data_IF_889491634932
#
_entry.id   IF_889491634932
#
_cell.length_a   1.000
_cell.length_b   1.000
_cell.length_c   1.000
_cell.angle_alpha   90.00
_cell.angle_beta   90.00
_cell.angle_gamma   90.00
#
_symmetry.space_group_name_H-M   'P 1'
#
loop_
_entity.id
_entity.type
_entity.pdbx_description
1 polymer ?
#
# COMPACT_ATOMS: atom_id res chain seq x y z
N UNK A 1 42.64 28.09 56.69
CA UNK A 1 42.59 28.35 54.91
C UNK A 1 43.88 29.31 54.91
N UNK A 2 43.51 30.31 55.51
CA UNK A 2 44.79 31.51 54.98
C UNK A 2 46.22 31.34 55.74
N UNK A 3 46.26 30.07 56.25
CA UNK A 3 47.48 29.55 56.93
C UNK A 3 48.21 28.68 55.49
N UNK A 4 47.39 27.80 54.79
CA UNK A 4 47.64 26.95 53.74
C UNK A 4 47.77 28.11 52.38
N UNK A 5 46.91 28.47 52.44
CA UNK A 5 47.48 29.73 50.78
C UNK A 5 48.74 30.38 51.53
N UNK A 6 48.93 31.25 52.72
CA UNK A 6 50.09 32.07 52.69
C UNK A 6 51.73 30.78 52.70
N UNK A 7 51.45 29.66 52.74
CA UNK A 7 52.49 28.89 52.59
C UNK A 7 52.87 28.28 51.22
N UNK A 8 51.60 27.95 50.49
CA UNK A 8 51.56 27.73 49.42
C UNK A 8 52.68 28.97 48.34
N UNK A 9 51.97 30.42 48.57
CA UNK A 9 52.01 31.20 47.99
C UNK A 9 54.22 31.46 48.50
N UNK A 10 54.15 31.21 49.41
CA UNK A 10 55.66 31.35 50.33
C UNK A 10 56.74 29.70 49.57
N UNK A 11 55.88 29.08 48.96
CA UNK A 11 56.41 27.76 48.34
C UNK A 11 56.35 28.60 46.96
N UNK A 12 55.67 29.38 46.06
CA UNK A 12 55.72 29.45 44.88
C UNK A 12 56.99 30.41 44.88
N UNK A 13 56.46 31.77 45.47
CA UNK A 13 57.90 32.65 45.68
C UNK A 13 59.58 31.58 45.63
N UNK A 14 59.44 31.23 46.80
CA UNK A 14 60.67 30.50 46.66
C UNK A 14 61.06 29.32 45.49
N UNK A 15 60.55 29.03 44.71
CA UNK A 15 60.72 28.31 43.82
C UNK A 15 60.77 29.31 42.12
N UNK A 16 59.61 30.27 42.42
CA UNK A 16 60.49 31.25 40.92
C UNK A 16 61.73 32.17 41.71
N UNK A 17 61.68 32.39 43.11
CA UNK A 17 62.83 32.76 43.50
C UNK A 17 64.47 31.86 43.04
N UNK A 18 64.12 30.59 43.25
CA UNK A 18 65.14 29.28 43.37
C UNK A 18 65.58 29.24 41.48
N UNK A 19 64.15 29.51 40.96
CA UNK A 19 64.82 29.33 39.15
C UNK A 19 64.99 30.73 38.52
N UNK A 20 64.88 31.76 39.49
CA UNK A 20 65.48 33.13 39.19
C UNK A 20 67.28 33.38 39.62
N UNK A 21 67.50 33.02 40.75
CA UNK A 21 68.63 33.23 41.21
C UNK A 21 69.83 32.04 41.50
N UNK A 22 69.18 31.06 40.86
CA UNK A 22 70.34 29.96 41.08
C UNK A 22 70.41 29.04 39.56
N UNK A 23 71.76 28.89 39.09
CA UNK A 23 71.96 29.07 37.56
C UNK A 23 71.40 27.30 37.54
N UNK A 24 71.83 26.70 38.82
CA UNK A 24 72.00 25.44 38.25
C UNK A 24 70.56 24.65 38.16
N UNK A 25 70.11 25.07 38.66
CA UNK A 25 68.43 24.99 38.81
C UNK A 25 67.90 25.27 37.24
N UNK A 26 67.62 25.82 36.81
CA UNK A 26 67.56 26.53 35.06
C UNK A 26 68.07 25.25 34.48
N UNK A 27 69.17 25.04 34.60
CA UNK A 27 69.74 24.18 33.92
C UNK A 27 69.28 22.41 33.75
N UNK A 28 68.55 21.98 35.15
CA UNK A 28 68.36 20.95 35.31
C UNK A 28 66.62 20.71 34.76
N UNK A 29 66.03 21.87 34.63
CA UNK A 29 64.60 22.28 34.19
C UNK A 29 64.70 21.97 32.98
N UNK A 30 65.98 23.11 32.10
CA UNK A 30 66.15 22.71 30.63
C UNK A 30 66.10 21.44 30.00
N UNK A 31 67.27 20.96 30.27
CA UNK A 31 67.11 19.90 30.29
C UNK A 31 66.33 18.72 30.27
N UNK A 32 65.75 18.55 31.45
CA UNK A 32 64.41 17.65 31.06
C UNK A 32 63.36 17.96 30.51
N UNK A 33 63.14 19.12 29.88
CA UNK A 33 61.94 19.82 29.09
C UNK A 33 62.50 19.14 27.70
N UNK A 34 63.43 19.28 27.40
CA UNK A 34 64.81 19.29 26.44
C UNK A 34 64.41 17.63 25.58
N UNK A 35 64.64 16.49 26.85
CA UNK A 35 64.99 15.58 26.77
C UNK A 35 63.31 14.96 26.31
N UNK A 36 62.30 15.48 27.31
CA UNK A 36 60.99 15.44 27.45
C UNK A 36 60.45 15.39 25.53
N UNK A 37 60.77 16.75 25.04
CA UNK A 37 60.35 17.08 23.55
C UNK A 37 60.74 16.15 22.80
N UNK A 38 62.31 15.54 23.06
CA UNK A 38 63.01 15.01 21.92
C UNK A 38 62.62 13.37 21.95
N UNK A 39 61.73 13.05 22.92
CA UNK A 39 60.98 11.52 23.30
C UNK A 39 59.81 11.45 22.44
N UNK A 40 58.78 13.07 22.72
CA UNK A 40 57.98 12.80 21.80
C UNK A 40 57.83 13.15 20.45
N UNK A 41 58.77 13.91 19.77
CA UNK A 41 59.03 14.27 18.10
C UNK A 41 59.67 12.95 17.57
N UNK A 42 60.61 12.14 18.29
CA UNK A 42 60.76 10.64 17.62
C UNK A 42 59.54 9.90 17.27
N UNK A 43 58.51 9.34 18.33
CA UNK A 43 57.57 8.66 18.39
C UNK A 43 56.36 9.28 17.13
N UNK A 44 56.68 10.73 17.05
CA UNK A 44 55.71 11.35 16.20
C UNK A 44 55.73 11.33 14.25
N UNK A 45 57.42 11.39 14.46
CA UNK A 45 58.31 10.65 12.82
C UNK A 45 57.94 9.23 12.51
N UNK A 46 58.01 8.62 13.64
CA UNK A 46 57.88 7.51 13.40
C UNK A 46 56.90 6.30 13.07
N UNK A 47 55.74 7.45 13.48
CA UNK A 47 53.93 7.08 13.14
C UNK A 47 53.79 7.37 11.77
N UNK A 48 54.45 9.11 11.30
CA UNK A 48 53.78 9.62 10.19
C UNK A 48 54.70 8.86 9.10
N UNK A 49 55.68 8.51 9.01
CA UNK A 49 56.01 7.52 8.45
C UNK A 49 55.82 6.66 7.68
N UNK A 50 55.10 5.92 9.33
CA UNK A 50 54.38 4.15 8.60
C UNK A 50 52.68 4.74 7.76
N UNK A 51 51.88 6.21 8.52
CA UNK A 51 50.98 6.48 8.18
C UNK A 51 50.96 6.55 6.26
N UNK A 52 51.95 7.69 5.82
CA UNK A 52 52.58 7.50 4.16
C UNK A 52 52.53 6.70 3.76
N UNK A 53 53.41 5.68 4.09
CA UNK A 53 53.53 4.94 3.33
C UNK A 53 52.49 3.93 2.99
N UNK A 54 51.23 3.61 4.20
CA UNK A 54 50.46 2.72 3.78
C UNK A 54 49.09 4.06 2.76
N UNK A 55 49.64 5.11 2.86
CA UNK A 55 48.44 5.84 2.21
C UNK A 55 48.90 5.82 0.39
N UNK A 56 50.20 5.84 0.19
CA UNK A 56 50.86 5.60 -1.08
C UNK A 56 50.83 3.97 -1.61
N UNK A 57 50.44 3.09 -0.78
CA UNK A 57 50.44 1.93 -1.08
C UNK A 57 48.92 1.78 -1.55
N UNK A 58 48.03 2.47 -0.59
CA UNK A 58 46.52 2.01 -0.84
C UNK A 58 46.18 2.70 -2.07
N UNK A 59 46.96 3.86 -2.26
CA UNK A 59 46.57 4.91 -3.30
C UNK A 59 47.11 4.42 -5.41
N UNK A 60 47.77 3.64 -5.14
CA UNK A 60 48.50 2.84 -6.03
C UNK A 60 47.59 1.18 -6.21
N UNK A 61 47.04 0.37 -5.24
CA UNK A 61 46.37 -0.20 -5.24
C UNK A 61 44.96 0.06 -6.07
N UNK A 62 44.64 0.86 -5.08
CA UNK A 62 43.26 1.95 -5.64
C UNK A 62 43.48 2.03 -7.50
N UNK A 63 44.46 2.51 -7.97
CA UNK A 63 44.65 2.98 -9.40
C UNK A 63 44.82 1.55 -10.58
N UNK A 64 45.93 0.54 -9.60
CA UNK A 64 45.54 -0.74 -10.24
C UNK A 64 44.42 -1.12 -10.27
N UNK A 65 43.69 -1.32 -9.46
CA UNK A 65 42.43 -2.24 -9.22
C UNK A 65 41.27 -0.80 -10.17
N UNK A 66 41.20 0.30 -10.23
CA UNK A 66 40.25 0.63 -11.46
C UNK A 66 40.89 0.87 -13.16
N UNK A 67 42.82 0.42 -13.40
CA UNK A 67 43.01 0.16 -14.88
C UNK A 67 42.56 -1.53 -15.36
N UNK A 68 42.64 -2.51 -13.83
CA UNK A 68 42.28 -3.47 -13.83
C UNK A 68 40.80 -3.46 -14.26
N UNK A 69 39.93 -3.17 -13.51
CA UNK A 69 38.39 -3.17 -14.27
C UNK A 69 38.45 -2.75 -15.19
N UNK A 70 38.98 -1.10 -15.75
CA UNK A 70 38.93 -0.59 -17.07
C UNK A 70 39.02 -2.03 -18.13
N UNK A 71 40.30 -2.37 -18.14
CA UNK A 71 40.59 -3.12 -18.93
C UNK A 71 39.87 -4.50 -19.15
N UNK A 72 38.75 -5.26 -17.91
CA UNK A 72 38.58 -5.93 -17.93
C UNK A 72 36.85 -5.79 -18.77
N UNK A 73 36.57 -4.81 -18.47
CA UNK A 73 35.34 -3.90 -19.22
C UNK A 73 35.62 -4.03 -20.63
N UNK A 74 36.91 -3.20 -20.93
CA UNK A 74 37.09 -3.31 -22.21
C UNK A 74 37.69 -4.70 -23.11
N UNK A 75 38.11 -5.57 -22.45
CA UNK A 75 38.19 -7.36 -23.14
C UNK A 75 36.93 -8.02 -22.99
N UNK A 76 36.27 -7.68 -22.15
CA UNK A 76 34.71 -8.56 -21.86
C UNK A 76 33.42 -7.28 -22.33
N UNK A 77 34.01 -6.06 -22.85
CA UNK A 77 32.83 -5.29 -23.83
C UNK A 77 31.46 -6.04 -24.35
N UNK A 78 31.89 -7.23 -25.12
CA UNK A 78 31.11 -7.63 -26.39
C UNK A 78 30.29 -8.70 -25.07
N UNK A 79 30.91 -9.33 -24.49
CA UNK A 79 30.00 -10.50 -23.78
C UNK A 79 29.41 -9.57 -22.40
N UNK A 80 29.74 -8.62 -21.51
CA UNK A 80 29.38 -7.67 -20.77
C UNK A 80 27.43 -6.87 -21.73
N UNK A 81 27.89 -6.39 -22.97
CA UNK A 81 27.18 -5.57 -23.75
C UNK A 81 25.84 -6.99 -24.28
N UNK A 82 26.17 -8.02 -24.01
CA UNK A 82 25.49 -9.61 -25.02
C UNK A 82 24.67 -9.40 -23.13
N UNK A 83 25.03 -9.98 -22.16
CA UNK A 83 24.74 -9.90 -20.81
C UNK A 83 23.35 -8.96 -20.76
N UNK A 84 23.80 -7.47 -20.73
CA UNK A 84 23.28 -6.64 -20.40
C UNK A 84 22.31 -6.79 -21.35
N UNK A 85 22.17 -6.75 -22.69
CA UNK A 85 21.26 -6.90 -23.77
C UNK A 85 20.70 -7.82 -23.28
N UNK A 86 20.46 -9.14 -22.87
CA UNK A 86 20.10 -10.06 -22.46
C UNK A 86 18.92 -9.44 -21.14
N UNK A 87 19.49 -9.12 -20.28
CA UNK A 87 19.00 -8.81 -19.29
C UNK A 87 18.01 -7.52 -19.09
N UNK A 88 18.56 -6.86 -20.30
CA UNK A 88 17.40 -5.35 -20.72
C UNK A 88 16.40 -5.55 -21.40
N UNK A 89 16.66 -7.10 -22.45
CA UNK A 89 15.60 -7.75 -23.22
C UNK A 89 13.63 -7.30 -22.70
N UNK A 90 13.67 -8.11 -21.34
CA UNK A 90 12.50 -8.30 -20.76
C UNK A 90 12.22 -6.93 -20.13
N UNK A 91 12.28 -5.86 -19.52
CA UNK A 91 12.28 -4.76 -19.61
C UNK A 91 11.78 -3.84 -20.71
N UNK A 92 12.76 -4.24 -21.81
CA UNK A 92 12.61 -3.40 -23.29
C UNK A 92 11.19 -3.47 -23.87
N UNK A 93 11.41 -5.32 -24.02
CA UNK A 93 10.36 -5.43 -24.42
C UNK A 93 8.55 -5.05 -24.05
N UNK A 94 8.71 -4.95 -22.47
CA UNK A 94 8.08 -4.52 -21.55
C UNK A 94 7.37 -3.28 -21.98
N UNK A 95 8.60 -2.41 -22.50
CA UNK A 95 8.15 -1.09 -22.36
C UNK A 95 7.67 -0.70 -23.70
N UNK A 96 8.24 -1.62 -24.87
CA UNK A 96 8.10 -1.29 -26.31
C UNK A 96 6.30 -2.20 -26.17
N UNK A 97 6.24 -2.94 -25.54
CA UNK A 97 5.04 -3.88 -26.19
C UNK A 97 4.44 -3.23 -24.94
N UNK A 98 4.68 -1.84 -24.35
CA UNK A 98 3.76 -0.68 -23.78
C UNK A 98 2.50 0.08 -24.55
N UNK A 99 3.49 0.27 -25.25
CA UNK A 99 2.27 0.84 -27.01
C UNK A 99 2.00 0.13 -27.37
N UNK A 100 1.87 -1.32 -27.47
CA UNK A 100 1.09 -2.06 -28.58
C UNK A 100 0.37 -2.72 -27.18
N UNK A 101 0.80 -2.97 -26.61
CA UNK A 101 -0.26 -3.31 -24.86
C UNK A 101 -0.18 -2.58 -23.64
N UNK A 102 -0.98 -1.03 -24.15
CA UNK A 102 -1.62 -0.93 -23.27
C UNK A 102 -2.37 -1.42 -22.78
N UNK A 103 -2.11 -1.41 -21.15
CA UNK A 103 -2.94 -2.33 -20.23
C UNK A 103 -3.95 -2.58 -20.28
N UNK A 104 -4.96 -3.67 -20.98
CA UNK A 104 -6.20 -3.84 -21.32
C UNK A 104 -6.45 -4.46 -19.57
N UNK A 105 -6.39 -3.24 -19.05
CA UNK A 105 -7.78 -3.47 -18.38
C UNK A 105 -8.96 -3.40 -18.97
N UNK A 106 -9.31 -4.13 -19.08
CA UNK A 106 -10.44 -4.83 -19.50
C UNK A 106 -11.98 -3.71 -19.59
N UNK A 107 -11.68 -2.26 -20.10
CA UNK A 107 -12.28 -0.97 -20.10
C UNK A 107 -13.05 -1.63 -21.49
N UNK A 108 -12.95 -2.86 -21.78
CA UNK A 108 -14.35 -3.14 -22.79
C UNK A 108 -15.29 -3.23 -21.57
N UNK A 109 -15.77 -2.31 -21.68
CA UNK A 109 -17.69 -2.29 -20.97
C UNK A 109 -17.85 -3.57 -22.17
N UNK A 110 -17.64 -4.70 -21.74
CA UNK A 110 -17.84 -6.06 -22.19
C UNK A 110 -19.27 -5.72 -22.55
N UNK A 111 -18.75 -5.63 -24.56
CA UNK A 111 -19.66 -5.00 -25.13
C UNK A 111 -21.13 -5.84 -25.02
N UNK A 112 -22.40 -5.52 -23.91
CA UNK A 112 -23.15 -6.14 -23.84
C UNK A 112 -23.71 -7.09 -25.09
N UNK A 113 -23.43 -8.30 -25.18
CA UNK A 113 -23.74 -9.06 -25.80
C UNK A 113 -25.62 -8.38 -26.41
N UNK A 114 -25.48 -8.56 -27.94
CA UNK A 114 -26.17 -7.58 -28.59
C UNK A 114 -27.43 -7.73 -28.22
N UNK A 115 -28.05 -9.01 -27.39
CA UNK A 115 -29.29 -8.93 -26.82
C UNK A 115 -29.04 -8.54 -25.22
N UNK A 116 -28.60 -8.74 -24.73
CA UNK A 116 -28.44 -7.72 -23.67
C UNK A 116 -28.34 -6.54 -23.71
N UNK A 117 -27.42 -5.88 -24.78
CA UNK A 117 -28.06 -4.55 -24.81
C UNK A 117 -29.40 -3.79 -25.48
N UNK A 118 -29.75 -4.82 -26.39
CA UNK A 118 -31.81 -4.51 -26.64
C UNK A 118 -32.48 -5.02 -25.82
N UNK A 119 -32.04 -6.37 -24.46
CA UNK A 119 -32.93 -6.14 -23.51
C UNK A 119 -32.81 -4.42 -22.20
N UNK A 120 -31.27 -4.44 -22.16
CA UNK A 120 -31.28 -2.99 -21.56
C UNK A 120 -32.32 -1.72 -21.98
N UNK A 121 -32.32 -1.79 -23.15
CA UNK A 121 -33.02 -0.48 -24.37
C UNK A 121 -34.29 -1.01 -23.98
N UNK A 122 -34.81 -1.98 -24.65
CA UNK A 122 -36.31 -2.83 -24.77
C UNK A 122 -37.44 -2.96 -23.86
N UNK A 123 -36.85 -3.58 -22.37
CA UNK A 123 -37.88 -3.70 -21.52
C UNK A 123 -37.53 -2.98 -20.54
N UNK A 124 -38.56 -2.45 -20.02
CA UNK A 124 -38.71 -1.70 -18.85
C UNK A 124 -38.59 -2.70 -17.70
N UNK A 125 -37.69 -3.26 -16.89
CA UNK A 125 -37.66 -3.97 -16.30
C UNK A 125 -38.29 -3.19 -14.83
N UNK A 126 -39.22 -3.96 -13.89
CA UNK A 126 -39.40 -3.50 -12.40
C UNK A 126 -39.12 -4.00 -11.34
N UNK A 127 -38.84 -3.39 -10.13
CA UNK A 127 -38.61 -4.30 -9.04
C UNK A 127 -38.90 -5.40 -8.63
N UNK A 128 -38.62 -6.37 -7.89
CA UNK A 128 -38.90 -7.24 -7.21
C UNK A 128 -39.97 -6.78 -6.56
N UNK A 129 -41.24 -6.98 -6.22
CA UNK A 129 -41.80 -6.58 -4.62
C UNK A 129 -41.12 -6.78 -3.08
N UNK A 130 -41.08 -5.11 -2.43
CA UNK A 130 -40.79 -5.70 -1.20
C UNK A 130 -40.40 -6.45 -0.85
N UNK A 131 -40.14 -7.23 0.07
CA UNK A 131 -39.70 -8.33 1.23
C UNK A 131 -39.84 -7.95 2.21
N UNK A 132 -41.12 -8.69 3.03
CA UNK A 132 -41.20 -8.46 4.57
C UNK A 132 -39.99 -8.42 5.49
N UNK A 133 -40.38 -6.97 5.67
CA UNK A 133 -39.28 -6.50 6.45
C UNK A 133 -38.59 -7.57 8.00
N UNK A 134 -39.95 -9.10 8.16
CA UNK A 134 -39.05 -9.53 9.81
C UNK A 134 -38.00 -10.39 8.70
N UNK A 135 -37.66 -11.17 7.41
CA UNK A 135 -37.02 -11.54 6.45
C UNK A 135 -35.81 -11.02 6.87
N UNK A 136 -35.47 -9.60 6.99
CA UNK A 136 -33.74 -9.21 7.12
C UNK A 136 -33.98 -8.85 9.11
N UNK A 137 -34.68 -9.54 9.88
CA UNK A 137 -34.61 -9.36 10.79
C UNK A 137 -34.44 -10.48 11.93
N UNK A 138 -34.20 -11.69 11.36
CA UNK A 138 -34.10 -13.08 12.13
C UNK A 138 -32.59 -12.64 12.61
N UNK A 139 -32.17 -13.93 13.48
CA UNK A 139 -31.24 -13.53 14.27
C UNK A 139 -30.21 -14.67 13.88
N UNK A 140 -29.98 -15.24 12.74
CA UNK A 140 -29.61 -15.79 11.41
C UNK A 140 -28.75 -14.51 10.60
N UNK A 141 -29.94 -13.73 10.40
CA UNK A 141 -29.07 -12.86 9.11
C UNK A 141 -28.31 -11.86 10.70
N UNK A 142 -28.65 -10.81 11.34
CA UNK A 142 -28.48 -10.25 12.53
C UNK A 142 -26.75 -10.89 13.03
N UNK A 143 -26.99 -12.09 12.54
CA UNK A 143 -25.64 -12.56 13.14
C UNK A 143 -24.29 -12.60 11.90
N UNK A 144 -25.12 -12.44 10.77
CA UNK A 144 -23.96 -12.47 9.42
C UNK A 144 -23.60 -10.95 9.28
N UNK A 145 -24.98 -9.70 9.26
CA UNK A 145 -25.17 -8.51 9.09
C UNK A 145 -25.98 -8.14 9.91
N UNK A 146 -25.38 -7.23 11.24
CA UNK A 146 -26.17 -6.82 12.23
C UNK A 146 -26.47 -5.52 12.40
N UNK A 147 -26.02 -4.78 11.21
CA UNK A 147 -26.92 -3.69 10.69
C UNK A 147 -27.85 -3.53 9.27
N UNK A 148 -28.12 -4.82 9.15
CA UNK A 148 -28.90 -4.78 7.96
C UNK A 148 -30.11 -3.99 8.42
N UNK A 149 -30.84 -4.53 9.14
CA UNK A 149 -32.46 -4.09 9.23
C UNK A 149 -32.62 -2.51 8.71
N UNK A 150 -31.83 -2.00 8.92
CA UNK A 150 -31.87 -0.33 8.66
C UNK A 150 -31.45 0.04 7.47
N UNK A 151 -31.14 -0.81 6.50
CA UNK A 151 -30.31 -0.87 5.46
C UNK A 151 -31.93 -0.16 4.13
N UNK A 152 -31.19 0.71 3.33
CA UNK A 152 -32.30 1.08 2.59
C UNK A 152 -32.14 0.30 1.11
N UNK A 153 -33.51 -0.44 1.18
CA UNK A 153 -33.73 -1.45 -0.29
C UNK A 153 -34.57 -0.68 -1.62
N UNK A 154 -34.62 0.94 -1.17
CA UNK A 154 -35.20 1.39 -2.16
C UNK A 154 -34.66 1.69 -3.75
N UNK A 155 -35.01 0.71 -4.57
CA UNK A 155 -34.41 0.79 -6.02
C UNK A 155 -34.79 2.41 -6.83
N UNK A 156 -35.73 3.60 -6.57
CA UNK A 156 -35.46 4.41 -6.48
C UNK A 156 -34.52 5.47 -6.40
N UNK A 157 -33.71 5.11 -5.27
CA UNK A 157 -32.02 5.62 -5.40
C UNK A 157 -30.85 5.35 -5.83
N UNK A 158 -31.08 4.62 -6.76
CA UNK A 158 -30.21 3.59 -7.41
C UNK A 158 -30.03 4.36 -8.76
N UNK A 159 -28.70 4.78 -9.31
CA UNK A 159 -28.47 5.41 -10.40
C UNK A 159 -29.82 4.84 -12.01
N UNK A 160 -30.56 5.03 -12.43
CA UNK A 160 -30.94 4.26 -13.50
C UNK A 160 -30.32 3.43 -13.93
N UNK A 161 -29.45 3.53 -14.40
CA UNK A 161 -28.35 2.71 -15.67
C UNK A 161 -28.14 1.49 -14.91
N UNK A 162 -27.61 1.89 -13.35
CA UNK A 162 -26.99 0.53 -12.23
C UNK A 162 -28.08 -0.23 -12.18
N UNK A 163 -29.40 0.58 -11.81
CA UNK A 163 -30.86 -0.54 -11.70
C UNK A 163 -31.54 -1.23 -12.85
N UNK A 164 -31.17 -0.82 -13.92
CA UNK A 164 -31.63 -1.61 -15.32
C UNK A 164 -30.86 -3.02 -15.38
N UNK A 165 -29.22 -2.29 -15.33
CA UNK A 165 -28.79 -3.75 -15.10
C UNK A 165 -28.24 -4.74 -14.38
N UNK A 166 -28.96 -4.14 -12.62
CA UNK A 166 -28.79 -5.39 -11.61
C UNK A 166 -30.53 -5.93 -12.11
N UNK A 167 -31.31 -5.23 -12.50
CA UNK A 167 -32.95 -5.87 -12.67
C UNK A 167 -32.62 -6.92 -13.87
N UNK A 168 -31.83 -6.36 -14.38
CA UNK A 168 -31.31 -7.79 -15.49
C UNK A 168 -30.59 -8.99 -15.05
N UNK A 169 -29.96 -8.63 -13.93
CA UNK A 169 -28.69 -9.85 -13.20
C UNK A 169 -30.16 -10.46 -12.47
N UNK A 170 -31.09 -9.91 -11.95
CA UNK A 170 -32.51 -10.57 -10.81
C UNK A 170 -32.84 -11.44 -11.96
N UNK A 171 -32.99 -11.14 -13.13
CA UNK A 171 -33.84 -12.20 -14.26
C UNK A 171 -33.23 -12.94 -14.57
N UNK A 172 -31.63 -12.35 -15.08
CA UNK A 172 -31.22 -14.25 -15.37
C UNK A 172 -30.57 -14.88 -14.36
N UNK A 173 -30.73 -14.66 -13.17
CA UNK A 173 -30.39 -15.45 -12.27
C UNK A 173 -31.23 -16.52 -11.65
N UNK A 174 -32.81 -15.40 -11.54
CA UNK A 174 -34.23 -16.43 -11.80
C UNK A 174 -34.42 -17.77 -12.44
N UNK A 175 -34.24 -17.00 -13.92
CA UNK A 175 -34.66 -17.50 -14.67
C UNK A 175 -33.94 -19.20 -15.75
N UNK A 176 -32.35 -18.65 -15.29
CA UNK A 176 -31.37 -19.22 -15.86
C UNK A 176 -30.97 -20.21 -14.83
N UNK A 177 -30.76 -20.00 -13.65
CA UNK A 177 -30.17 -20.61 -12.34
C UNK A 177 -30.80 -20.82 -11.05
N UNK A 178 -32.37 -20.71 -11.15
CA UNK A 178 -33.45 -20.77 -10.02
C UNK A 178 -33.23 -20.07 -9.37
N UNK A 179 -32.42 -19.27 -9.08
CA UNK A 179 -32.16 -18.49 -7.64
C UNK A 179 -32.88 -17.05 -7.44
N UNK A 180 -33.67 -16.76 -6.79
CA UNK A 180 -34.38 -15.88 -6.03
C UNK A 180 -33.62 -14.49 -5.20
N UNK A 181 -33.11 -13.62 -5.82
CA UNK A 181 -32.18 -12.63 -5.57
C UNK A 181 -33.08 -11.60 -4.42
N UNK A 182 -32.07 -10.85 -3.53
CA UNK A 182 -32.89 -10.22 -2.40
C UNK A 182 -31.55 -8.92 -2.60
N UNK A 183 -32.20 -7.29 -2.32
CA UNK A 183 -31.71 -6.78 -2.04
C UNK A 183 -30.99 -6.36 -0.59
N UNK A 184 -30.29 -6.86 -0.73
CA UNK A 184 -30.14 -6.16 0.94
C UNK A 184 -29.70 -4.60 1.18
N UNK A 185 -28.85 -4.03 0.43
CA UNK A 185 -28.45 -3.11 0.65
C UNK A 185 -28.59 -1.98 -0.87
N UNK A 186 -28.60 -0.90 -0.86
CA UNK A 186 -28.73 -0.27 -2.41
C UNK A 186 -28.08 1.22 -1.53
N UNK A 187 -29.12 2.20 -2.22
CA UNK A 187 -28.25 3.34 -1.32
C UNK A 187 -28.03 3.67 -0.35
N UNK A 188 -26.78 4.17 0.35
CA UNK A 188 -26.51 4.44 1.44
C UNK A 188 -26.07 5.79 1.82
N UNK A 189 -26.72 6.31 3.13
CA UNK A 189 -26.41 7.43 3.25
C UNK A 189 -25.26 7.72 3.87
N UNK A 190 -24.69 9.28 3.99
CA UNK A 190 -23.04 9.26 4.64
C UNK A 190 -23.38 9.28 6.11
N UNK A 191 -24.35 9.68 6.38
CA UNK A 191 -24.67 9.65 8.47
C UNK A 191 -24.49 7.92 8.34
N UNK A 192 -25.62 7.15 7.68
CA UNK A 192 -25.27 5.78 8.14
C UNK A 192 -24.08 4.82 7.57
N UNK A 193 -23.14 5.42 5.93
CA UNK A 193 -21.90 5.17 6.18
C UNK A 193 -20.94 5.43 7.31
N UNK A 194 -20.90 6.92 8.42
CA UNK A 194 -20.65 7.30 9.15
C UNK A 194 -20.46 6.20 10.33
N UNK A 195 -21.36 5.67 10.53
CA UNK A 195 -22.03 5.02 11.66
C UNK A 195 -21.48 3.50 11.94
N UNK A 196 -21.57 3.16 10.57
CA UNK A 196 -20.33 1.81 9.76
C UNK A 196 -19.78 1.42 10.21
N UNK A 197 -18.82 2.75 9.81
CA UNK A 197 -17.18 3.52 9.77
C UNK A 197 -16.64 2.88 11.52
N UNK A 198 -18.00 3.27 12.34
CA UNK A 198 -17.52 3.71 14.00
C UNK A 198 -17.65 2.23 14.46
N UNK A 199 -18.30 1.26 13.58
CA UNK A 199 -18.68 -0.44 14.44
C UNK A 199 -17.22 -0.99 13.74
N UNK A 200 -16.58 -0.40 13.40
CA UNK A 200 -15.16 -1.33 12.86
C UNK A 200 -14.73 -1.60 11.48
N UNK A 201 -13.67 -1.96 10.87
CA UNK A 201 -12.96 -1.71 9.44
C UNK A 201 -13.51 -3.24 9.09
N UNK A 202 -14.13 -4.42 10.07
CA UNK A 202 -14.72 -5.15 9.56
C UNK A 202 -16.11 -5.19 8.74
N UNK A 203 -16.71 -4.11 9.37
CA UNK A 203 -17.78 -3.71 8.47
C UNK A 203 -18.07 -2.97 7.17
N UNK A 204 -16.75 -1.82 7.66
CA UNK A 204 -16.20 -1.29 5.91
C UNK A 204 -15.25 -0.60 6.87
N UNK A 205 -14.38 -0.44 5.59
CA UNK A 205 -13.21 0.51 5.10
C UNK A 205 -13.31 2.02 4.94
N UNK A 206 -14.71 2.17 4.24
CA UNK A 206 -14.64 3.38 3.52
C UNK A 206 -15.51 4.93 4.89
N UNK A 207 -14.70 5.67 4.52
CA UNK A 207 -15.43 7.17 5.44
C UNK A 207 -17.07 7.27 4.47
N UNK A 208 -17.61 8.71 4.80
CA UNK A 208 -18.07 9.02 4.31
C UNK A 208 -18.05 9.54 2.57
N UNK A 209 -18.78 9.81 1.26
CA UNK A 209 -18.82 9.96 0.29
C UNK A 209 -17.50 8.93 -0.61
N UNK A 210 -16.82 7.65 0.30
CA UNK A 210 -15.80 6.43 -0.07
C UNK A 210 -16.27 5.73 -0.67
N UNK A 211 -17.82 5.49 -0.76
CA UNK A 211 -18.52 4.35 -1.10
C UNK A 211 -19.55 4.22 -2.32
N UNK A 212 -19.51 3.57 -3.40
CA UNK A 212 -20.42 3.91 -4.52
C UNK A 212 -21.64 3.37 -3.88
N UNK A 213 -22.43 2.98 -2.93
CA UNK A 213 -23.49 3.05 -2.31
C UNK A 213 -23.77 4.55 -2.27
N UNK A 214 -23.76 5.60 -1.54
CA UNK A 214 -23.53 7.14 -1.14
C UNK A 214 -24.06 7.53 -2.42
N UNK A 215 -24.25 6.62 -3.50
CA UNK A 215 -24.11 7.52 -5.08
C UNK A 215 -25.30 6.64 -5.91
N UNK A 216 -25.95 5.32 -5.47
CA UNK A 216 -26.72 5.15 -6.24
C UNK A 216 -26.41 3.83 -7.21
N UNK A 217 -24.75 3.87 -6.86
CA UNK A 217 -23.79 2.80 -8.13
C UNK A 217 -23.55 1.62 -7.69
N UNK A 218 -23.81 0.90 -6.23
CA UNK A 218 -23.70 0.06 -5.98
C UNK A 218 -24.86 -0.48 -5.08
N UNK A 219 -24.58 -2.07 -4.85
CA UNK A 219 -26.07 -2.97 -4.51
C UNK A 219 -24.97 -4.73 -3.50
N UNK A 220 -25.81 -4.42 -1.78
CA UNK A 220 -25.62 -5.67 -1.83
C UNK A 220 -26.35 -6.75 -2.04
N UNK A 221 -26.45 -8.01 -2.20
CA UNK A 221 -27.16 -8.88 -2.16
C UNK A 221 -27.40 -10.44 -1.96
N UNK A 222 -28.26 -10.94 -1.36
CA UNK A 222 -28.26 -12.17 -1.38
C UNK A 222 -29.26 -12.82 -2.13
N UNK A 223 -29.78 -14.50 -1.27
CA UNK A 223 -30.33 -15.51 -1.82
C UNK A 223 -31.60 -15.22 -0.98
N UNK A 224 -32.87 -15.69 -1.96
CA UNK A 224 -34.06 -16.28 -0.83
C UNK A 224 -33.86 -18.02 -1.52
N UNK A 225 -34.54 -18.59 -0.03
CA UNK A 225 -34.19 -19.90 -0.20
C UNK A 225 -35.68 -20.17 0.56
N UNK A 226 -36.29 -21.08 0.36
CA UNK A 226 -38.07 -21.05 1.26
C UNK A 226 -38.48 -19.91 2.09
N UNK A 227 -38.41 -18.90 0.87
CA UNK A 227 -38.75 -18.04 1.92
C UNK A 227 -37.71 -17.18 3.06
N UNK A 228 -36.65 -17.47 3.41
CA UNK A 228 -35.76 -16.99 4.20
C UNK A 228 -34.38 -17.01 3.38
N UNK A 229 -34.08 -15.64 4.33
CA UNK A 229 -32.94 -15.15 3.66
C UNK A 229 -31.49 -15.92 3.52
N UNK A 230 -30.71 -16.20 2.89
CA UNK A 230 -29.20 -17.29 2.85
C UNK A 230 -28.36 -16.15 2.25
N UNK A 231 -27.84 -15.78 3.65
CA UNK A 231 -26.73 -14.75 3.36
C UNK A 231 -24.97 -15.29 3.07
N UNK A 232 -24.81 -16.59 4.22
CA UNK A 232 -23.66 -17.00 4.31
C UNK A 232 -23.20 -17.90 3.39
N UNK A 233 -21.54 -17.33 2.50
CA UNK A 233 -21.39 -18.21 2.07
C UNK A 233 -20.94 -19.94 2.58
N UNK A 234 -20.91 -20.04 3.79
CA UNK A 234 -20.78 -21.05 4.38
C UNK A 234 -21.75 -22.05 4.12
N UNK A 235 -22.97 -21.50 3.63
CA UNK A 235 -23.87 -22.75 2.46
C UNK A 235 -23.35 -22.61 1.36
N UNK A 236 -23.03 -24.05 0.74
CA UNK A 236 -22.77 -24.35 -0.97
C UNK A 236 -23.36 -23.83 -1.98
N UNK A 237 -24.90 -24.36 -0.98
CA UNK A 237 -25.50 -23.43 -2.30
C UNK A 237 -26.16 -22.09 -2.08
N UNK A 238 -25.56 -20.95 -1.27
CA UNK A 238 -25.54 -19.89 -1.28
C UNK A 238 -23.96 -19.49 -1.69
N UNK A 239 -23.26 -19.92 -1.49
CA UNK A 239 -21.62 -20.17 -2.17
C UNK A 239 -22.09 -19.97 -3.60
N UNK A 240 -22.86 -21.25 -4.19
CA UNK A 240 -22.68 -21.54 -5.81
C UNK A 240 -23.41 -20.25 -6.51
N UNK A 241 -24.46 -20.25 -5.61
CA UNK A 241 -25.21 -18.60 -6.02
C UNK A 241 -24.51 -17.44 -6.28
N UNK A 242 -23.09 -16.90 -5.26
CA UNK A 242 -22.85 -16.09 -5.38
C UNK A 242 -21.37 -15.89 -6.55
N UNK A 243 -21.28 -17.61 -7.18
CA UNK A 243 -20.25 -17.72 -8.50
C UNK A 243 -21.11 -17.29 -9.39
N UNK A 244 -22.27 -17.65 -9.48
CA UNK A 244 -23.20 -17.34 -11.06
C UNK A 244 -23.48 -16.06 -10.74
N UNK A 245 -23.94 -15.44 -9.68
CA UNK A 245 -24.62 -13.98 -9.17
C UNK A 245 -22.93 -12.83 -10.04
N UNK A 246 -21.94 -13.42 -9.58
CA UNK A 246 -21.02 -12.40 -9.89
C UNK A 246 -20.24 -12.95 -11.39
N UNK A 247 -20.76 -13.82 -11.92
CA UNK A 247 -20.52 -14.12 -13.51
C UNK A 247 -21.48 -13.35 -14.44
N UNK A 248 -22.89 -13.35 -13.92
CA UNK A 248 -23.70 -12.64 -14.37
C UNK A 248 -23.89 -11.23 -14.33
N UNK A 249 -23.33 -10.64 -13.25
CA UNK A 249 -22.71 -9.31 -12.40
C UNK A 249 -22.05 -8.98 -13.88
N UNK A 250 -20.58 -9.46 -13.65
CA UNK A 250 -19.57 -8.88 -15.16
C UNK A 250 -20.45 -8.91 -16.49
N UNK A 251 -21.06 -10.09 -16.82
CA UNK A 251 -21.45 -10.11 -18.49
C UNK A 251 -22.53 -9.13 -18.72
N UNK A 252 -23.17 -8.24 -17.23
CA UNK A 252 -23.67 -6.98 -17.72
C UNK A 252 -23.18 -5.11 -17.56
N UNK A 253 -21.73 -5.81 -17.01
CA UNK A 253 -20.73 -4.59 -17.32
C UNK A 253 -20.53 -3.86 -15.40
N UNK A 254 -20.99 -5.14 -14.72
CA UNK A 254 -21.21 -4.43 -13.12
C UNK A 254 -19.56 -5.44 -12.75
N UNK A 255 -18.77 -4.45 -12.18
CA UNK A 255 -17.94 -4.50 -10.86
C UNK A 255 -18.42 -5.66 -9.52
N UNK A 256 -17.48 -7.03 -9.66
CA UNK A 256 -18.08 -8.21 -9.13
C UNK A 256 -16.99 -7.67 -7.27
N UNK A 257 -17.63 -7.67 -6.29
CA UNK A 257 -16.70 -7.84 -5.45
C UNK A 257 -15.71 -8.99 -4.77
N UNK A 258 -16.86 -10.28 -5.57
CA UNK A 258 -15.89 -11.75 -5.29
C UNK A 258 -14.61 -11.71 -6.00
N UNK A 259 -14.37 -10.81 -6.54
CA UNK A 259 -12.78 -10.42 -7.62
C UNK A 259 -11.95 -10.00 -6.70
N UNK A 260 -12.42 -8.98 -5.72
CA UNK A 260 -11.50 -8.64 -4.48
C UNK A 260 -10.44 -8.92 -3.63
N UNK A 261 -9.24 -9.18 -3.13
CA UNK A 261 -7.89 -9.62 -2.26
C UNK A 261 -9.32 -10.17 -1.09
N UNK A 262 -9.77 -8.87 -0.22
CA UNK A 262 -10.87 -9.13 0.62
C UNK A 262 -12.04 -9.18 -0.37
N UNK A 263 -12.55 -10.65 -0.64
CA UNK A 263 -13.85 -10.93 -1.27
C UNK A 263 -15.17 -10.21 -0.02
N UNK A 264 -15.90 -9.48 -1.52
CA UNK A 264 -17.33 -9.52 -1.30
C UNK A 264 -18.21 -10.07 -1.57
N UNK A 265 -18.60 -11.24 -1.32
CA UNK A 265 -19.37 -12.19 -2.95
C UNK A 265 -21.06 -11.40 -2.77
N UNK A 266 -21.66 -10.68 -1.90
CA UNK A 266 -22.57 -9.81 -1.96
C UNK A 266 -22.55 -8.58 -3.42
N UNK A 267 -21.77 -8.20 -3.14
CA UNK A 267 -21.24 -7.00 -3.67
C UNK A 267 -21.09 -6.66 -4.78
N UNK A 268 -21.69 -5.68 -5.80
CA UNK A 268 -21.24 -5.46 -7.25
C UNK A 268 -21.64 -3.33 -6.91
N UNK A 269 -20.69 -3.15 -7.82
CA UNK A 269 -20.53 -1.43 -7.90
C UNK A 269 -20.44 -1.69 -9.75
N UNK A 270 -21.20 -0.37 -10.40
CA UNK A 270 -21.29 -0.15 -11.14
C UNK A 270 -20.27 1.49 -11.58
N UNK A 271 -19.29 1.08 -12.36
CA UNK A 271 -18.01 2.15 -13.09
C UNK A 271 -19.10 2.81 -14.01
N UNK A 272 -19.46 3.93 -13.79
CA UNK A 272 -20.45 4.62 -14.63
C UNK A 272 -19.03 5.29 -15.77
N UNK A 273 -19.31 5.28 -16.69
CA UNK A 273 -18.12 6.24 -17.82
C UNK A 273 -18.48 8.02 -16.92
N UNK A 274 -17.40 8.28 -16.96
CA UNK A 274 -17.48 9.81 -16.69
C UNK A 274 -17.44 9.94 -15.10
N UNK A 275 -17.89 9.16 -14.01
CA UNK A 275 -18.06 9.37 -12.71
C UNK A 275 -16.70 8.64 -11.72
N UNK A 276 -16.40 9.55 -11.66
CA UNK A 276 -14.81 8.99 -10.42
C UNK A 276 -15.34 9.61 -9.02
N UNK A 277 -14.74 8.34 -8.15
CA UNK A 277 -15.42 8.32 -6.50
C UNK A 277 -14.54 8.91 -6.20
N UNK A 278 -15.12 10.10 -5.21
CA UNK A 278 -14.04 11.54 -4.54
C UNK A 278 -13.01 10.56 -3.64
N UNK A 279 -11.21 10.41 -3.96
CA UNK A 279 -10.75 10.20 -2.92
C UNK A 279 -10.39 11.53 -1.57
N UNK A 280 -11.03 11.05 -0.76
CA UNK A 280 -10.76 11.84 0.64
C UNK A 280 -9.59 12.13 0.82
N UNK A 281 -9.24 13.49 1.11
CA UNK A 281 -8.06 14.16 1.54
C UNK A 281 -7.65 13.85 2.77
#
# INVERSE_FOLDING_TARGET
>A
MIAVALVAYFALAVAVAALLLLPGIRATVFESVAQFHGRLTRRANDRAARTRSQIVKSASATRGALSDVQNLLVRRRLMIMVSAGILATPPLVAIALRGRQLFQYDDTARVPDEKIAALLQGEQLVPPPPLPPEVFATKEVEQVRPALKDASRDWNLLDPDFRTRLLLVYKIMHEQHGYEMALLEGYRSPERQNRLAQMGSNVTNAAAFQSYHQFGLAADNAFLRDGKLVISEKDPWAMRGYQLYGQVAEQVGLTWGGRWKMMDLGHVEYHKPGFKLGRGS
#
